data_IF_583238006596
#
_entry.id   IF_583238006596
#
_cell.length_a   1.000
_cell.length_b   1.000
_cell.length_c   1.000
_cell.angle_alpha   90.00
_cell.angle_beta   90.00
_cell.angle_gamma   90.00
#
_symmetry.space_group_name_H-M   'P 1'
#
loop_
_entity.id
_entity.type
_entity.pdbx_description
1 polymer ?
#
# COMPACT_ATOMS: atom_id res chain seq x y z
N UNK A 1 5.06 -13.47 -12.96
CA UNK A 1 4.04 -12.90 -12.33
C UNK A 1 4.37 -11.54 -11.64
N UNK A 2 4.04 -10.24 -11.79
CA UNK A 2 4.56 -9.69 -10.88
C UNK A 2 3.34 -8.84 -10.24
N UNK A 3 3.56 -8.86 -9.07
CA UNK A 3 2.64 -8.02 -7.91
C UNK A 3 3.12 -7.26 -6.96
N UNK A 4 2.14 -5.92 -7.08
CA UNK A 4 2.58 -5.00 -5.95
C UNK A 4 1.47 -5.08 -4.61
N UNK A 5 2.57 -5.46 -3.63
CA UNK A 5 1.48 -5.92 -2.13
C UNK A 5 1.97 -4.72 -1.32
N UNK A 6 1.04 -4.90 -0.34
CA UNK A 6 1.55 -4.10 1.11
C UNK A 6 2.18 -5.13 1.89
N UNK A 7 3.38 -4.31 2.52
CA UNK A 7 4.37 -4.70 3.08
C UNK A 7 4.22 -4.22 4.44
N UNK A 8 4.01 -5.26 5.62
CA UNK A 8 4.44 -5.07 6.91
C UNK A 8 5.54 -5.36 7.69
N UNK A 9 6.31 -4.64 8.66
CA UNK A 9 7.47 -5.20 8.94
C UNK A 9 7.62 -5.97 10.13
N UNK A 10 6.70 -5.25 11.41
CA UNK A 10 6.55 -5.60 12.74
C UNK A 10 5.43 -6.08 13.12
N UNK A 11 4.37 -4.79 13.03
CA UNK A 11 3.03 -4.98 13.31
C UNK A 11 2.23 -5.47 12.27
N UNK A 12 1.94 -6.26 11.55
CA UNK A 12 1.12 -6.80 10.66
C UNK A 12 -0.31 -6.67 10.91
N UNK A 13 -0.60 -7.52 12.59
CA UNK A 13 -2.12 -7.04 13.10
C UNK A 13 -2.50 -5.80 13.39
N UNK A 14 -1.64 -5.44 14.00
CA UNK A 14 -2.42 -3.99 13.82
C UNK A 14 -2.61 -2.82 12.64
N UNK A 15 -1.62 -2.98 12.10
CA UNK A 15 -1.80 -2.30 10.78
C UNK A 15 -3.01 -3.01 9.50
N UNK A 16 -2.95 -4.30 9.24
CA UNK A 16 -4.41 -4.57 9.14
C UNK A 16 -5.24 -3.95 9.39
N UNK A 17 -5.74 -4.43 10.97
CA UNK A 17 -6.96 -3.35 11.63
C UNK A 17 -7.54 -2.25 11.50
N UNK A 18 -6.01 -1.56 11.39
CA UNK A 18 -6.21 -0.20 11.17
C UNK A 18 -6.34 0.23 9.91
N UNK A 19 -5.78 -0.94 9.03
CA UNK A 19 -6.38 -0.55 7.33
C UNK A 19 -7.71 -0.86 7.17
N UNK A 20 -8.02 -1.74 7.90
CA UNK A 20 -9.77 -2.42 7.43
C UNK A 20 -10.39 -1.44 7.42
N UNK A 21 -10.19 -0.88 9.06
CA UNK A 21 -11.09 0.45 9.43
C UNK A 21 -11.22 1.60 8.69
N UNK A 22 -9.97 1.36 7.47
CA UNK A 22 -9.95 2.98 6.67
C UNK A 22 -9.97 2.77 5.45
N UNK A 23 -9.45 2.38 4.57
CA UNK A 23 -9.63 1.46 3.21
C UNK A 23 -10.50 1.24 2.47
N UNK A 24 -11.60 -0.02 3.59
CA UNK A 24 -12.45 -0.91 3.50
C UNK A 24 -11.87 -1.81 1.75
N UNK A 25 -10.51 -2.18 1.53
CA UNK A 25 -10.17 -2.90 0.45
C UNK A 25 -9.47 -4.46 1.65
N UNK A 26 -9.73 -5.40 0.95
CA UNK A 26 -9.04 -6.80 1.24
C UNK A 26 -7.71 -6.92 1.06
N UNK A 27 -6.99 -5.58 1.54
CA UNK A 27 -5.47 -5.82 1.07
C UNK A 27 -4.86 -5.84 2.58
N UNK A 28 -4.17 -7.31 2.82
CA UNK A 28 -3.51 -7.92 3.73
C UNK A 28 -2.24 -7.59 3.80
N UNK A 29 -1.84 -6.46 4.63
CA UNK A 29 -0.39 -6.61 4.74
C UNK A 29 -0.01 -7.71 5.64
N UNK A 30 1.09 -8.44 4.35
CA UNK A 30 1.84 -9.33 5.43
C UNK A 30 3.82 -8.92 5.25
N UNK A 31 4.09 -9.58 5.96
CA UNK A 31 5.64 -9.34 6.19
C UNK A 31 6.51 -10.13 5.11
N UNK A 32 7.77 -9.26 4.57
CA UNK A 32 8.19 -10.10 3.82
C UNK A 32 8.14 -11.54 3.73
N UNK A 33 8.82 -12.37 4.79
CA UNK A 33 8.66 -13.92 4.96
C UNK A 33 7.22 -14.41 4.83
N UNK A 34 5.96 -13.71 5.55
CA UNK A 34 5.10 -14.39 5.11
C UNK A 34 4.37 -14.10 3.03
N UNK A 35 4.50 -13.20 2.21
CA UNK A 35 4.50 -13.07 1.03
C UNK A 35 5.17 -13.91 0.80
N UNK A 36 6.74 -14.72 1.03
CA UNK A 36 7.31 -15.49 -0.06
C UNK A 36 6.87 -16.60 0.64
N UNK A 37 6.77 -17.04 1.77
CA UNK A 37 5.65 -18.72 1.83
C UNK A 37 4.53 -18.54 1.29
N UNK A 38 3.25 -17.47 1.04
CA UNK A 38 1.99 -17.91 0.52
C UNK A 38 2.37 -17.52 -1.08
N UNK A 39 3.41 -16.55 -1.60
CA UNK A 39 4.18 -17.66 -2.88
C UNK A 39 4.50 -18.97 -3.46
N UNK A 40 5.11 -19.11 -2.24
CA UNK A 40 5.76 -21.19 -2.38
C UNK A 40 4.36 -21.71 -2.36
N UNK A 41 3.63 -21.38 -1.14
CA UNK A 41 2.29 -22.31 -1.39
C UNK A 41 1.35 -22.65 -2.85
N UNK A 42 1.37 -21.50 -2.90
CA UNK A 42 1.03 -21.12 -4.43
C UNK A 42 1.54 -21.29 -5.62
N UNK A 43 2.25 -22.54 -5.37
CA UNK A 43 3.47 -22.67 -6.79
C UNK A 43 4.30 -22.07 -7.46
N UNK A 44 3.90 -20.80 -6.83
CA UNK A 44 5.06 -19.49 -7.61
C UNK A 44 6.44 -20.13 -6.74
N UNK A 45 7.75 -19.71 -7.06
CA UNK A 45 8.85 -19.33 -6.95
C UNK A 45 9.28 -18.00 -6.92
N UNK A 46 9.71 -17.16 -5.80
CA UNK A 46 10.27 -15.91 -5.82
C UNK A 46 11.62 -15.80 -6.60
N UNK A 47 11.88 -14.87 -7.36
CA UNK A 47 13.09 -15.07 -8.10
C UNK A 47 13.99 -13.47 -7.47
N UNK A 48 12.76 -12.93 -7.55
CA UNK A 48 13.15 -11.19 -7.16
C UNK A 48 12.10 -10.94 -6.25
N UNK A 49 12.83 -9.83 -5.46
CA UNK A 49 11.67 -8.69 -5.11
C UNK A 49 12.04 -7.18 -4.16
N UNK A 50 11.06 -6.37 -4.75
CA UNK A 50 11.92 -4.81 -3.88
C UNK A 50 10.89 -4.24 -3.15
N UNK A 51 11.23 -4.01 -2.06
CA UNK A 51 10.40 -3.39 -0.71
C UNK A 51 10.93 -1.95 -1.29
N UNK A 52 9.85 -0.76 -0.59
CA UNK A 52 10.34 0.48 -0.69
C UNK A 52 9.09 1.38 0.70
N UNK A 53 9.36 2.38 0.90
CA UNK A 53 8.59 3.21 2.22
C UNK A 53 6.95 3.56 0.90
N UNK A 54 6.11 3.55 1.50
CA UNK A 54 4.40 3.66 1.20
C UNK A 54 4.33 4.62 1.53
N UNK A 55 4.78 6.33 1.32
CA UNK A 55 4.05 8.03 2.04
C UNK A 55 2.67 7.83 0.78
N UNK A 56 1.93 7.75 1.49
CA UNK A 56 0.37 8.41 1.04
C UNK A 56 0.54 9.65 0.48
N UNK A 57 0.20 10.10 -0.32
CA UNK A 57 -0.03 11.55 -0.88
C UNK A 57 1.21 12.31 -0.84
N UNK A 58 2.27 11.96 -1.33
CA UNK A 58 2.72 12.93 -2.10
C UNK A 58 2.66 13.37 -2.86
N UNK A 59 2.15 14.92 -3.23
CA UNK A 59 1.41 15.37 -4.43
C UNK A 59 2.63 15.15 -5.29
N UNK A 60 3.83 15.38 -5.35
CA UNK A 60 4.86 15.46 -6.38
C UNK A 60 4.82 13.47 -6.59
N UNK A 61 4.56 12.86 -6.14
CA UNK A 61 4.29 11.05 -6.73
C UNK A 61 3.18 11.76 -7.32
N UNK A 62 1.88 11.70 -6.93
CA UNK A 62 0.66 11.80 -8.00
C UNK A 62 0.72 12.57 -9.06
N UNK A 63 1.23 13.50 -8.72
CA UNK A 63 1.74 14.19 -10.57
C UNK A 63 2.44 13.70 -11.27
N UNK A 64 3.44 12.89 -10.79
CA UNK A 64 4.22 12.29 -11.94
C UNK A 64 3.56 10.98 -12.74
N UNK A 65 2.31 10.08 -11.11
CA UNK A 65 1.51 9.34 -12.12
C UNK A 65 0.57 9.71 -12.86
N UNK A 66 -0.15 10.54 -11.87
CA UNK A 66 -1.77 10.73 -12.87
C UNK A 66 -1.26 12.19 -13.44
N UNK A 67 -0.44 12.83 -13.69
CA UNK A 67 -0.38 14.14 -14.62
C UNK A 67 -0.95 15.58 -12.99
N UNK A 68 -0.73 16.72 -13.78
CA UNK A 68 -1.11 17.69 -12.78
C UNK A 68 -2.03 18.14 -12.80
N UNK A 69 -3.58 18.22 -14.08
CA UNK A 69 -4.79 18.42 -14.07
C UNK A 69 -5.42 17.55 -12.82
N UNK A 70 -5.02 16.07 -13.17
CA UNK A 70 -5.60 15.44 -12.26
C UNK A 70 -5.63 15.00 -10.61
N UNK A 71 -4.49 15.08 -10.59
CA UNK A 71 -4.01 15.65 -9.28
C UNK A 71 -4.53 16.94 -8.87
N UNK A 72 -4.80 18.14 -9.28
CA UNK A 72 -5.32 19.26 -8.74
C UNK A 72 -6.99 19.28 -8.72
N UNK A 73 -7.24 17.97 -9.52
CA UNK A 73 -8.57 17.77 -9.44
C UNK A 73 -8.97 17.06 -7.74
N UNK A 74 -8.21 15.96 -7.93
CA UNK A 74 -8.61 15.42 -6.65
C UNK A 74 -8.17 16.26 -5.58
N UNK A 75 -7.20 16.89 -5.48
CA UNK A 75 -6.81 17.97 -4.08
C UNK A 75 -8.21 18.97 -3.96
N UNK A 76 -8.90 19.47 -5.04
CA UNK A 76 -10.37 20.45 -5.11
C UNK A 76 -11.16 19.32 -4.94
N UNK A 77 -11.40 18.09 -5.10
CA UNK A 77 -12.15 17.27 -4.75
C UNK A 77 -12.30 17.30 -3.05
N UNK A 78 -11.04 16.70 -2.59
CA UNK A 78 -10.45 16.34 -0.80
C UNK A 78 -10.99 17.53 -0.08
N UNK A 79 -10.20 19.08 -1.04
CA UNK A 79 -10.91 20.33 0.02
C UNK A 79 -12.37 21.05 -0.12
N UNK A 80 -13.33 20.23 -1.05
CA UNK A 80 -14.72 20.72 -1.49
C UNK A 80 -15.43 19.85 -0.43
N UNK A 81 -15.01 17.98 -0.56
CA UNK A 81 -15.86 17.29 0.30
C UNK A 81 -15.38 17.30 1.76
N UNK A 82 -16.27 17.64 2.49
CA UNK A 82 -15.77 17.16 4.20
C UNK A 82 -15.70 15.74 4.03
N UNK A 83 -16.45 15.23 3.63
CA UNK A 83 -16.46 13.20 3.63
C UNK A 83 -15.39 12.70 3.14
N UNK A 84 -15.23 13.06 2.12
CA UNK A 84 -13.22 12.54 1.56
C UNK A 84 -13.02 13.19 2.16
N UNK A 85 -12.58 14.44 2.43
CA UNK A 85 -11.33 14.99 3.54
C UNK A 85 -11.11 14.22 4.76
N UNK A 86 -12.48 13.82 5.28
CA UNK A 86 -11.69 13.36 7.04
C UNK A 86 -11.62 11.72 6.21
N UNK A 87 -12.38 11.07 5.80
CA UNK A 87 -11.52 9.52 5.03
C UNK A 87 -10.24 9.93 4.79
N UNK A 88 -9.87 10.56 3.75
CA UNK A 88 -8.28 10.76 3.50
C UNK A 88 -7.39 10.99 4.49
N UNK A 89 -7.96 12.27 5.71
CA UNK A 89 -7.20 12.43 6.90
C UNK A 89 -6.95 11.21 7.24
N UNK A 90 -8.17 10.41 7.82
CA UNK A 90 -8.08 9.16 8.58
C UNK A 90 -6.94 8.06 8.45
N UNK A 91 -6.65 7.91 6.67
CA UNK A 91 -6.13 7.09 5.93
C UNK A 91 -4.98 7.67 6.61
N UNK A 92 -4.19 9.46 6.43
CA UNK A 92 -3.18 9.53 6.41
C UNK A 92 -2.50 9.53 7.45
N UNK A 93 -3.57 9.78 8.65
CA UNK A 93 -2.63 9.24 9.71
C UNK A 93 -2.51 8.10 10.49
N UNK A 94 -3.54 6.79 9.83
CA UNK A 94 -3.29 5.86 9.94
C UNK A 94 -1.74 5.64 9.31
N UNK A 95 -0.94 5.64 7.88
CA UNK A 95 -0.07 5.81 7.14
C UNK A 95 0.89 6.06 8.02
N UNK A 96 1.03 7.55 8.62
CA UNK A 96 2.00 8.14 9.70
C UNK A 96 1.88 7.80 10.78
N UNK A 97 1.23 7.21 11.37
CA UNK A 97 1.65 6.28 12.35
C UNK A 97 2.63 4.93 12.38
N UNK A 98 2.24 4.65 11.19
CA UNK A 98 2.86 3.03 10.90
C UNK A 98 3.93 3.64 9.66
N UNK A 99 4.46 4.70 9.54
CA UNK A 99 5.60 4.91 8.01
C UNK A 99 6.67 3.77 8.10
N UNK A 100 7.42 3.60 9.17
CA UNK A 100 8.47 3.20 9.62
C UNK A 100 8.23 1.36 9.55
N UNK A 101 6.71 0.83 9.70
CA UNK A 101 6.70 -0.46 9.32
C UNK A 101 5.55 -0.56 8.03
N UNK A 102 5.15 0.14 7.78
CA UNK A 102 4.13 -0.20 6.71
C UNK A 102 4.88 0.77 4.98
N UNK A 103 5.00 -0.72 3.80
CA UNK A 103 5.49 -0.20 3.03
C UNK A 103 5.13 -0.75 1.76
N UNK A 104 5.46 -0.90 0.44
CA UNK A 104 5.12 -1.89 -0.12
C UNK A 104 6.31 -2.81 -0.85
N UNK A 105 6.06 -3.75 -1.21
CA UNK A 105 6.62 -4.57 -1.69
C UNK A 105 6.29 -5.63 -3.18
N UNK A 106 6.83 -5.31 -4.39
CA UNK A 106 7.25 -5.74 -5.40
C UNK A 106 7.46 -7.27 -5.75
N UNK A 107 6.63 -8.23 -6.51
CA UNK A 107 7.25 -9.56 -6.17
C UNK A 107 7.27 -10.27 -7.53
N UNK A 108 8.53 -10.38 -8.04
CA UNK A 108 8.61 -11.11 -9.07
C UNK A 108 8.82 -12.60 -8.57
N UNK A 109 7.49 -13.64 -9.54
CA UNK A 109 7.86 -15.04 -9.42
C UNK A 109 7.63 -15.40 -10.34
N UNK A 110 8.17 -17.03 -11.17
CA UNK A 110 8.22 -17.88 -11.89
C UNK A 110 7.20 -18.76 -11.61
N UNK A 111 6.44 -19.50 -12.30
CA UNK A 111 5.81 -20.85 -11.58
C UNK A 111 6.78 -21.88 -11.83
N UNK A 112 6.78 -22.81 -10.56
CA UNK A 112 7.65 -23.58 -10.22
C UNK A 112 7.28 -24.94 -11.22
N UNK A 113 8.00 -25.34 -12.17
CA UNK A 113 7.30 -26.72 -12.97
C UNK A 113 7.64 -27.95 -12.58
#
# INVERSE_FOLDING_TARGET
FLSHELLAKDREAEIHQALSEVIHVNATPLSKSNWIVAYQNAGLQVEKYQTGSMTLLNGWRMIQDEGFVDTVRILWNILSKSQIRDHVLAMRRVFQKYDRDLGYIILCAIKQS
#
